data_IF_992678891431
#
_entry.id   IF_992678891431
#
_cell.length_a   1.000
_cell.length_b   1.000
_cell.length_c   1.000
_cell.angle_alpha   90.00
_cell.angle_beta   90.00
_cell.angle_gamma   90.00
#
_symmetry.space_group_name_H-M   'P 1'
#
loop_
_entity.id
_entity.type
_entity.pdbx_description
1 polymer ?
#
# COMPACT_ATOMS: atom_id res chain seq x y z
N UNK A 1 24.63 -22.05 -8.15
CA UNK A 1 23.77 -21.84 -6.93
C UNK A 1 22.55 -22.28 -6.74
N UNK A 2 22.51 -22.42 -5.49
CA UNK A 2 21.05 -23.01 -5.45
C UNK A 2 20.00 -22.17 -5.25
N UNK A 3 19.19 -22.24 -6.72
CA UNK A 3 17.89 -21.45 -6.72
C UNK A 3 17.49 -21.45 -5.64
N UNK A 4 17.00 -20.72 -4.61
CA UNK A 4 16.10 -20.42 -3.98
C UNK A 4 14.30 -20.04 -4.35
N UNK A 5 13.95 -20.77 -4.74
CA UNK A 5 12.41 -20.71 -4.80
C UNK A 5 11.92 -19.43 -3.90
N UNK A 6 11.86 -18.28 -4.54
CA UNK A 6 11.21 -17.70 -3.47
C UNK A 6 9.91 -17.59 -3.19
N UNK A 7 9.37 -18.13 -1.78
CA UNK A 7 7.68 -18.11 -1.48
C UNK A 7 6.89 -17.38 -1.97
N UNK A 8 6.64 -17.44 -2.92
CA UNK A 8 5.66 -16.59 -3.74
C UNK A 8 4.38 -16.36 -2.72
N UNK A 9 3.98 -17.07 -1.69
CA UNK A 9 2.88 -17.00 -0.89
C UNK A 9 3.25 -15.84 0.30
N UNK A 10 5.06 -15.70 0.76
CA UNK A 10 5.14 -14.70 1.83
C UNK A 10 5.85 -13.31 0.87
N UNK A 11 5.69 -13.24 -0.52
CA UNK A 11 5.93 -12.20 -1.36
C UNK A 11 3.92 -11.50 -1.73
N UNK A 12 3.28 -12.28 -1.60
CA UNK A 12 2.07 -11.91 -1.81
C UNK A 12 1.34 -11.38 -0.61
N UNK A 13 1.62 -11.92 1.08
CA UNK A 13 1.17 -11.27 2.00
C UNK A 13 1.83 -10.05 2.37
N UNK A 14 3.12 -9.96 1.49
CA UNK A 14 3.93 -8.99 2.09
C UNK A 14 3.32 -7.53 1.45
N UNK A 15 2.97 -7.87 -0.30
CA UNK A 15 1.99 -7.04 -0.94
C UNK A 15 1.10 -6.95 -0.37
N UNK A 16 0.19 -7.72 0.36
CA UNK A 16 -1.19 -7.78 1.00
C UNK A 16 -1.56 -6.56 2.16
N UNK A 17 -0.27 -6.84 3.17
CA UNK A 17 -0.31 -6.08 3.95
C UNK A 17 0.05 -4.83 3.64
N UNK A 18 0.87 -4.38 2.59
CA UNK A 18 1.18 -3.09 2.12
C UNK A 18 0.18 -2.17 1.62
N UNK A 19 -0.86 -3.23 1.13
CA UNK A 19 -2.21 -2.60 0.49
C UNK A 19 -3.16 -2.77 1.49
N UNK A 20 -3.34 -2.75 2.90
CA UNK A 20 -4.02 -2.95 3.91
C UNK A 20 -3.58 -1.88 4.81
N UNK A 21 -2.25 -1.49 5.09
CA UNK A 21 -1.26 -0.30 5.81
C UNK A 21 -1.83 1.04 4.86
N UNK A 22 -1.68 0.97 3.56
CA UNK A 22 -2.26 2.32 2.92
C UNK A 22 -3.69 2.51 2.41
N UNK A 23 -4.54 1.55 2.88
CA UNK A 23 -6.16 2.09 3.41
C UNK A 23 -5.58 2.38 5.00
N UNK A 24 -5.75 1.40 6.09
CA UNK A 24 -5.64 1.91 7.15
C UNK A 24 -4.87 3.14 7.79
N UNK A 25 -3.63 3.51 7.10
CA UNK A 25 -3.21 4.83 7.20
C UNK A 25 -3.75 6.01 6.17
N UNK A 26 -4.56 6.19 5.51
CA UNK A 26 -5.24 6.80 4.58
C UNK A 26 -6.48 7.61 5.59
N UNK A 27 -7.30 6.39 6.04
CA UNK A 27 -8.21 6.49 7.09
C UNK A 27 -8.05 7.38 8.02
N UNK A 28 -7.08 6.58 9.14
CA UNK A 28 -6.66 6.89 10.19
C UNK A 28 -6.28 8.65 10.11
N UNK A 29 -5.33 9.03 9.29
CA UNK A 29 -4.96 10.19 8.34
C UNK A 29 -6.17 11.33 8.39
N UNK A 30 -7.26 10.45 7.54
CA UNK A 30 -8.56 11.46 6.83
C UNK A 30 -9.14 11.70 8.65
N UNK A 31 -9.32 10.76 9.01
CA UNK A 31 -9.95 11.03 10.72
C UNK A 31 -8.94 12.16 11.67
N UNK A 32 -8.22 11.36 11.93
CA UNK A 32 -6.88 12.57 12.57
C UNK A 32 -7.46 14.15 12.29
N UNK A 33 -6.74 13.97 10.74
CA UNK A 33 -6.67 15.65 10.43
C UNK A 33 -7.88 16.20 10.12
N UNK A 34 -9.50 15.59 9.84
CA UNK A 34 -10.26 16.24 9.18
C UNK A 34 -9.98 16.26 7.77
N UNK A 35 -8.52 15.90 7.12
CA UNK A 35 -8.19 16.19 5.65
C UNK A 35 -8.77 15.22 4.61
N UNK A 36 -10.40 15.69 4.07
CA UNK A 36 -10.78 15.14 3.48
C UNK A 36 -10.78 15.47 2.03
N UNK A 37 -10.45 16.92 2.20
CA UNK A 37 -10.03 17.96 0.88
C UNK A 37 -8.38 17.41 -0.17
N UNK A 38 -9.17 16.58 -1.12
CA UNK A 38 -8.02 15.97 -1.93
C UNK A 38 -7.48 16.80 -3.07
N UNK A 39 -7.94 18.31 -2.92
CA UNK A 39 -6.96 19.54 -4.12
C UNK A 39 -6.23 20.17 -2.91
N UNK A 40 -6.22 20.28 -1.78
CA UNK A 40 -5.48 21.07 -0.97
C UNK A 40 -4.01 20.25 -0.66
N UNK A 41 -2.84 21.33 -1.45
CA UNK A 41 -1.64 20.91 -2.08
C UNK A 41 -0.77 20.54 -1.05
N UNK A 42 -1.21 20.89 0.49
CA UNK A 42 -0.56 20.85 1.60
C UNK A 42 -0.40 19.32 2.44
N UNK A 43 -1.61 18.12 1.35
CA UNK A 43 -2.01 17.20 1.74
C UNK A 43 -1.27 16.49 1.05
N UNK A 44 -0.08 16.62 0.20
CA UNK A 44 0.21 16.02 -1.17
C UNK A 44 0.93 14.45 -0.69
N UNK A 45 1.30 14.98 0.23
CA UNK A 45 3.04 13.67 0.99
C UNK A 45 2.21 12.37 1.59
N UNK A 46 0.79 12.80 2.32
CA UNK A 46 0.38 11.82 2.40
C UNK A 46 -0.65 10.88 1.41
N UNK A 47 -1.16 11.58 0.54
CA UNK A 47 -1.88 11.06 -0.85
C UNK A 47 -0.81 10.22 -1.77
N UNK A 48 1.08 11.19 -1.78
CA UNK A 48 1.88 10.18 -2.37
C UNK A 48 1.84 8.62 -1.52
N UNK A 49 2.06 8.78 -0.14
CA UNK A 49 2.59 7.27 0.65
C UNK A 49 0.85 6.56 0.32
N UNK A 50 -0.49 6.99 0.37
CA UNK A 50 -1.05 6.58 0.37
C UNK A 50 -1.27 5.50 -1.38
N UNK A 51 -1.08 6.56 -2.17
CA UNK A 51 -0.90 5.55 -3.88
C UNK A 51 0.22 4.86 -3.86
N UNK A 52 1.37 5.42 -3.62
CA UNK A 52 2.58 4.23 -3.79
C UNK A 52 1.69 2.58 -2.53
N UNK A 53 1.62 2.47 -1.43
CA UNK A 53 1.41 1.64 -0.21
C UNK A 53 -0.05 0.53 -1.30
N UNK A 54 -0.74 1.46 -1.65
CA UNK A 54 -2.15 0.96 -2.31
C UNK A 54 -1.59 0.35 -3.73
N UNK A 55 -1.03 1.23 -4.53
CA UNK A 55 -0.21 0.88 -5.71
C UNK A 55 0.03 -0.53 -6.24
N UNK A 56 1.67 -0.14 -5.41
CA UNK A 56 2.49 -1.26 -4.95
C UNK A 56 2.07 -2.84 -4.48
N UNK A 57 0.57 -2.30 -3.59
CA UNK A 57 -0.01 -3.75 -2.84
C UNK A 57 -0.51 -4.38 -3.77
N UNK A 58 -1.50 -3.63 -4.46
CA UNK A 58 -2.15 -3.97 -5.99
C UNK A 58 -1.51 -4.80 -6.59
N UNK A 59 -0.52 -3.86 -6.68
CA UNK A 59 0.12 -5.05 -8.10
C UNK A 59 1.04 -5.97 -7.76
N UNK A 60 1.29 -5.93 -6.38
CA UNK A 60 2.14 -7.42 -5.87
C UNK A 60 1.47 -8.52 -5.65
N UNK A 61 0.25 -8.20 -5.25
CA UNK A 61 -0.89 -9.19 -4.61
C UNK A 61 -1.17 -9.63 -6.05
N UNK A 62 -1.57 -9.17 -7.15
CA UNK A 62 -1.92 -9.52 -8.79
C UNK A 62 -0.68 -10.61 -9.47
N UNK A 63 0.86 -9.87 -9.19
CA UNK A 63 1.78 -10.78 -9.51
C UNK A 63 2.06 -11.85 -8.89
N UNK A 64 1.90 -12.28 -7.61
CA UNK A 64 2.07 -13.02 -6.64
C UNK A 64 0.97 -14.28 -6.76
N UNK A 65 0.07 -13.93 -6.93
CA UNK A 65 -1.54 -14.45 -6.56
C UNK A 65 -1.42 -16.45 -7.18
N UNK A 66 -0.75 -16.24 -7.57
CA UNK A 66 -0.47 -17.94 -7.93
C UNK A 66 0.65 -18.36 -7.86
#
# INVERSE_FOLDING_TARGET
MAEVAFPRSAAFWFYALAFLAGILFYLTWGFSYGSWNILKPEWVGAYAVTIVLVGFGIVGMLLYRK
#
